data_IF_026677305607
#
_entry.id   IF_026677305607
#
_cell.length_a   1.000
_cell.length_b   1.000
_cell.length_c   1.000
_cell.angle_alpha   90.00
_cell.angle_beta   90.00
_cell.angle_gamma   90.00
#
_symmetry.space_group_name_H-M   'P 1'
#
loop_
_entity.id
_entity.type
_entity.pdbx_description
1 polymer ?
#
# COMPACT_ATOMS: atom_id res chain seq x y z
N UNK A 1 34.83 6.00 43.39
CA UNK A 1 34.25 5.28 42.40
C UNK A 1 33.15 6.59 42.40
N UNK A 2 32.99 7.94 41.63
CA UNK A 2 31.56 8.61 41.55
C UNK A 2 30.43 7.77 40.84
N UNK A 3 29.06 7.93 41.55
CA UNK A 3 28.59 7.83 41.56
C UNK A 3 27.23 8.40 40.05
N UNK A 4 28.08 7.98 38.97
CA UNK A 4 27.24 8.64 37.40
C UNK A 4 25.39 8.94 37.60
N UNK A 5 25.36 10.04 38.04
CA UNK A 5 23.57 10.18 38.03
C UNK A 5 23.10 9.42 36.64
N UNK A 6 21.68 8.77 37.06
CA UNK A 6 20.77 8.61 36.23
C UNK A 6 19.53 8.94 36.12
N UNK A 7 19.72 10.42 35.96
CA UNK A 7 18.97 11.46 35.95
C UNK A 7 19.80 12.22 34.66
N UNK A 8 18.56 12.47 33.52
CA UNK A 8 19.15 13.36 32.41
C UNK A 8 17.58 14.15 32.27
N UNK A 9 17.84 15.64 31.60
CA UNK A 9 17.07 16.83 30.76
C UNK A 9 17.22 16.75 29.50
N UNK A 10 16.26 16.75 28.92
CA UNK A 10 16.01 17.08 27.75
C UNK A 10 15.25 18.38 27.59
N UNK A 11 15.11 19.21 26.94
CA UNK A 11 14.00 20.52 26.81
C UNK A 11 14.58 21.19 25.30
N UNK A 12 13.25 21.53 25.18
CA UNK A 12 13.22 21.81 23.78
C UNK A 12 11.92 22.89 23.60
N UNK A 13 11.96 24.13 22.91
CA UNK A 13 11.07 25.18 23.03
C UNK A 13 10.38 25.04 21.35
N UNK A 14 9.25 24.96 21.97
CA UNK A 14 8.35 25.55 19.51
C UNK A 14 7.71 26.68 20.19
N UNK A 15 7.97 27.93 19.30
CA UNK A 15 6.99 28.82 19.03
C UNK A 15 5.92 28.39 18.66
N UNK A 16 4.78 28.78 18.78
CA UNK A 16 3.65 28.49 18.58
C UNK A 16 2.62 29.40 18.85
N UNK A 17 1.98 29.87 17.32
CA UNK A 17 0.69 31.14 17.51
C UNK A 17 -0.79 30.68 17.96
N UNK A 18 -0.61 29.59 18.59
CA UNK A 18 -2.55 29.11 19.58
C UNK A 18 -2.10 29.78 21.06
N UNK A 19 -3.18 30.42 21.17
CA UNK A 19 -3.44 30.55 22.67
C UNK A 19 -2.68 29.83 23.33
N UNK A 20 -2.40 29.75 24.80
CA UNK A 20 -1.58 29.37 25.89
C UNK A 20 -3.02 28.27 26.43
N UNK A 21 -3.96 28.89 26.32
CA UNK A 21 -5.33 28.35 27.39
C UNK A 21 -5.76 26.68 25.93
N UNK A 22 -5.66 27.54 24.32
CA UNK A 22 -6.30 26.20 23.42
C UNK A 22 -5.39 25.02 23.49
N UNK A 23 -4.05 25.52 23.62
CA UNK A 23 -2.84 24.69 23.75
C UNK A 23 -3.07 23.66 24.77
N UNK A 24 -2.99 24.39 26.13
CA UNK A 24 -3.72 23.46 27.87
C UNK A 24 -4.92 22.65 27.42
N UNK A 25 -5.92 22.98 26.85
CA UNK A 25 -7.24 22.71 26.56
C UNK A 25 -7.53 21.22 25.91
N UNK A 26 -6.01 21.38 24.92
CA UNK A 26 -5.91 19.92 23.75
C UNK A 26 -5.39 18.43 24.87
N UNK A 27 -4.52 19.21 25.80
CA UNK A 27 -4.03 17.68 26.03
C UNK A 27 -5.03 17.88 27.62
N UNK A 28 -5.87 18.77 28.24
CA UNK A 28 -5.92 18.71 29.13
C UNK A 28 -7.65 18.39 29.13
N UNK A 29 -8.37 18.88 28.66
CA UNK A 29 -9.97 18.51 28.81
C UNK A 29 -10.51 17.73 27.60
N UNK A 30 -9.65 18.02 26.46
CA UNK A 30 -9.87 17.17 25.27
C UNK A 30 -8.94 16.65 24.08
N UNK A 31 -8.16 15.60 25.00
CA UNK A 31 -7.30 15.02 24.61
C UNK A 31 -7.37 14.22 23.35
N UNK A 32 -8.60 13.70 22.78
CA UNK A 32 -9.39 13.29 22.01
C UNK A 32 -9.00 13.90 20.48
N UNK A 33 -8.63 15.21 20.61
CA UNK A 33 -8.40 16.31 19.10
C UNK A 33 -6.87 15.99 19.24
N UNK A 34 -6.32 16.11 20.22
CA UNK A 34 -4.52 15.86 19.63
C UNK A 34 -4.65 14.72 18.91
N UNK A 35 -5.42 13.34 19.23
CA UNK A 35 -5.29 12.54 18.39
C UNK A 35 -5.70 12.25 16.97
N UNK A 36 -6.80 13.52 16.61
CA UNK A 36 -7.77 13.63 15.53
C UNK A 36 -6.19 14.73 14.70
N UNK A 37 -5.66 15.52 15.54
CA UNK A 37 -5.17 16.58 14.74
C UNK A 37 -3.75 15.86 14.64
N UNK A 38 -3.26 15.59 15.07
CA UNK A 38 -1.92 14.39 14.61
C UNK A 38 -1.90 13.20 14.85
N UNK A 39 -2.96 12.13 14.07
CA UNK A 39 -3.12 11.27 13.82
C UNK A 39 -2.09 10.42 13.14
N UNK A 40 -1.15 10.93 12.85
CA UNK A 40 -0.07 10.15 12.09
C UNK A 40 1.57 9.93 12.97
N UNK A 41 1.29 10.50 14.30
CA UNK A 41 1.96 10.43 15.35
C UNK A 41 1.03 9.80 16.56
N UNK A 42 0.05 10.28 16.80
CA UNK A 42 -0.62 10.46 18.10
C UNK A 42 -1.90 9.59 17.08
N UNK A 43 -2.43 8.25 17.41
CA UNK A 43 -3.09 7.28 16.66
C UNK A 43 -4.42 7.19 17.31
N UNK A 44 -4.37 7.66 18.96
CA UNK A 44 -5.83 7.69 19.55
C UNK A 44 -5.67 8.01 21.18
N UNK A 45 -6.45 8.52 21.80
CA UNK A 45 -6.63 8.88 23.26
C UNK A 45 -8.06 8.23 23.54
N UNK A 46 -7.60 7.78 24.75
CA UNK A 46 -8.59 6.68 25.41
C UNK A 46 -8.68 7.31 26.99
N UNK A 47 -10.21 7.45 27.07
CA UNK A 47 -10.14 7.87 28.71
C UNK A 47 -9.86 6.16 29.42
N UNK A 48 -9.61 5.62 30.25
CA UNK A 48 -9.39 4.77 31.04
C UNK A 48 -10.22 5.09 32.16
N UNK A 49 -9.85 5.66 32.86
CA UNK A 49 -10.66 6.29 34.71
C UNK A 49 -10.49 7.80 34.60
N UNK A 50 -11.46 7.81 35.37
CA UNK A 50 -12.19 9.35 35.38
C UNK A 50 -12.97 9.73 34.77
N UNK A 51 -12.70 11.17 34.57
CA UNK A 51 -13.56 12.41 33.63
C UNK A 51 -12.13 13.23 32.90
N UNK A 52 -12.36 13.52 31.17
CA UNK A 52 -11.66 14.54 31.30
C UNK A 52 -11.41 15.79 31.79
N UNK A 53 -10.37 16.53 31.61
CA UNK A 53 -10.22 17.85 32.56
C UNK A 53 -10.83 17.86 34.24
N UNK A 54 -10.32 16.80 34.59
CA UNK A 54 -10.28 16.10 36.36
C UNK A 54 -9.14 15.75 36.89
N UNK A 55 -8.96 16.20 37.51
CA UNK A 55 -7.76 15.92 38.24
C UNK A 55 -7.65 14.11 38.58
N UNK A 56 -6.75 13.54 38.46
CA UNK A 56 -7.22 11.94 38.89
C UNK A 56 -7.60 11.46 38.31
N UNK A 57 -7.46 11.52 36.59
CA UNK A 57 -8.31 10.90 35.26
C UNK A 57 -6.74 10.33 35.01
N UNK A 58 -7.13 9.00 34.57
CA UNK A 58 -5.92 8.18 33.57
C UNK A 58 -6.63 8.19 31.96
N UNK A 59 -5.41 8.80 31.30
CA UNK A 59 -5.73 8.94 30.07
C UNK A 59 -4.38 7.95 28.88
N UNK A 60 -4.83 7.11 28.00
CA UNK A 60 -3.86 5.75 27.56
C UNK A 60 -4.00 6.85 25.90
N UNK A 61 -2.62 7.10 25.68
CA UNK A 61 -2.54 7.49 24.71
C UNK A 61 -1.82 6.33 23.20
N UNK A 62 -2.36 6.59 22.32
CA UNK A 62 -1.75 5.48 21.02
C UNK A 62 -0.61 6.18 20.58
N UNK A 63 0.38 6.11 20.37
CA UNK A 63 1.20 6.74 19.38
C UNK A 63 2.56 5.94 19.05
N UNK A 64 3.01 6.00 17.58
CA UNK A 64 3.94 5.25 17.01
C UNK A 64 4.64 6.28 17.16
N UNK A 65 6.31 5.87 17.90
CA UNK A 65 7.67 6.67 17.51
C UNK A 65 8.69 5.56 17.06
N UNK A 66 8.92 5.86 15.71
CA UNK A 66 9.52 5.75 15.24
C UNK A 66 10.98 6.34 14.82
N UNK A 67 12.10 6.08 15.33
CA UNK A 67 13.39 5.99 15.55
C UNK A 67 13.95 6.24 14.26
N UNK A 68 13.82 6.63 13.02
CA UNK A 68 13.64 6.33 11.28
C UNK A 68 15.61 6.37 11.30
N UNK A 69 16.24 7.29 12.04
CA UNK A 69 17.42 6.88 11.87
C UNK A 69 18.50 5.60 12.12
N UNK A 70 17.72 5.18 13.26
CA UNK A 70 18.10 3.77 13.88
C UNK A 70 17.37 2.71 13.59
N UNK A 71 16.62 2.57 12.51
CA UNK A 71 15.42 1.28 12.44
C UNK A 71 14.84 0.81 13.58
N UNK A 72 14.79 1.33 14.41
CA UNK A 72 14.46 0.94 15.61
C UNK A 72 12.68 1.36 16.34
N UNK A 73 12.27 0.05 16.84
CA UNK A 73 10.56 0.62 16.95
C UNK A 73 10.24 -0.35 18.37
N UNK A 74 9.82 0.18 19.50
CA UNK A 74 9.33 0.13 20.55
C UNK A 74 8.09 0.21 21.04
N UNK A 75 7.31 -1.08 21.32
CA UNK A 75 5.89 -1.18 21.92
C UNK A 75 6.37 -1.10 22.99
N UNK A 76 5.16 -1.04 23.93
CA UNK A 76 4.73 -1.21 24.80
C UNK A 76 3.14 -2.08 25.12
N UNK A 77 3.49 -3.15 25.85
CA UNK A 77 1.99 -4.05 26.21
C UNK A 77 1.36 -3.15 26.57
N UNK A 78 0.16 -2.67 26.75
CA UNK A 78 -0.88 -2.38 27.45
C UNK A 78 -2.54 -3.22 27.99
N UNK A 79 -2.64 -4.12 27.31
CA UNK A 79 -3.60 -5.35 27.47
C UNK A 79 -2.91 -6.42 27.15
N UNK A 80 -4.22 -7.51 27.56
CA UNK A 80 -3.67 -8.97 27.16
C UNK A 80 -3.35 -9.82 28.30
N UNK A 81 -2.81 -11.04 27.36
CA UNK A 81 -2.59 -12.35 29.05
C UNK A 81 -1.50 -11.83 29.12
N UNK A 82 -0.46 -11.45 28.79
CA UNK A 82 1.19 -10.04 29.28
C UNK A 82 0.77 -9.80 30.14
N UNK A 83 -0.24 -8.87 30.01
CA UNK A 83 -0.23 -7.84 31.60
C UNK A 83 -1.04 -8.86 32.71
N UNK A 84 -1.84 -10.14 32.95
CA UNK A 84 -1.75 -10.76 33.74
C UNK A 84 -0.51 -11.34 34.62
N UNK A 85 0.44 -11.63 34.28
CA UNK A 85 1.79 -11.72 34.73
C UNK A 85 2.75 -10.87 34.84
N UNK A 86 2.77 -9.72 34.34
CA UNK A 86 3.98 -8.82 33.65
C UNK A 86 3.28 -6.95 34.37
N UNK A 87 3.86 -6.48 35.19
CA UNK A 87 3.10 -4.83 35.66
C UNK A 87 3.68 -4.30 34.22
N UNK A 88 4.80 -4.02 33.51
CA UNK A 88 4.71 -3.51 32.52
C UNK A 88 5.87 -4.82 31.31
N UNK A 89 5.68 -4.68 30.41
CA UNK A 89 6.03 -5.22 29.34
C UNK A 89 6.36 -4.22 28.11
N UNK A 90 7.69 -4.39 27.49
CA UNK A 90 8.40 -3.13 26.67
C UNK A 90 9.04 -4.21 25.45
N UNK A 91 8.86 -4.01 24.37
CA UNK A 91 9.64 -4.69 23.24
C UNK A 91 9.56 -4.13 22.06
N UNK A 92 11.47 -4.26 22.21
CA UNK A 92 12.23 -3.21 21.31
C UNK A 92 12.73 -4.29 19.88
N UNK A 93 12.76 -3.84 18.69
CA UNK A 93 13.07 -4.09 17.69
C UNK A 93 14.05 -3.42 16.67
N UNK A 94 14.78 -4.63 16.51
CA UNK A 94 16.10 -3.08 15.87
C UNK A 94 16.54 -4.19 15.01
N UNK A 95 16.21 -3.68 13.49
CA UNK A 95 16.89 -4.21 12.22
C UNK A 95 18.34 -3.40 11.96
N UNK A 96 19.35 -4.16 11.64
CA UNK A 96 20.38 -3.77 11.08
C UNK A 96 20.86 -4.34 9.77
N UNK A 97 21.29 -4.02 8.72
CA UNK A 97 22.06 -4.52 7.48
C UNK A 97 22.74 -6.35 8.08
N UNK A 98 22.87 -6.58 7.29
CA UNK A 98 24.02 -7.84 7.56
C UNK A 98 25.63 -7.31 6.16
N UNK A 99 26.81 -7.77 7.11
CA UNK A 99 27.85 -6.79 6.31
C UNK A 99 28.12 -7.44 5.02
N UNK A 100 27.52 -8.83 4.43
CA UNK A 100 27.22 -9.07 3.27
C UNK A 100 26.38 -8.67 2.09
N UNK A 101 25.56 -7.81 2.78
CA UNK A 101 24.60 -6.70 1.79
C UNK A 101 23.16 -7.90 1.80
N UNK A 102 22.98 -9.02 2.30
CA UNK A 102 22.15 -10.44 1.79
C UNK A 102 21.03 -10.39 3.36
N UNK A 103 19.95 -9.51 3.27
CA UNK A 103 19.25 -9.10 4.65
C UNK A 103 19.50 -8.76 5.64
N UNK A 104 18.83 -8.74 6.59
CA UNK A 104 19.06 -7.87 8.11
C UNK A 104 19.22 -9.15 9.30
N UNK A 105 19.59 -8.58 10.21
CA UNK A 105 19.60 -9.23 11.60
C UNK A 105 18.55 -7.91 12.39
N UNK A 106 17.09 -9.10 13.02
CA UNK A 106 16.13 -8.58 13.50
C UNK A 106 16.67 -8.66 14.66
N UNK A 107 17.12 -7.69 15.79
CA UNK A 107 17.34 -7.94 17.23
C UNK A 107 16.08 -7.29 18.09
N UNK A 108 15.51 -8.52 18.71
CA UNK A 108 14.43 -8.50 19.60
C UNK A 108 15.00 -8.11 21.00
N UNK A 109 14.73 -7.26 22.06
CA UNK A 109 14.65 -6.97 23.42
C UNK A 109 13.34 -7.00 24.02
N UNK A 110 13.41 -7.89 25.07
CA UNK A 110 11.65 -7.94 26.04
C UNK A 110 12.68 -7.33 27.25
N UNK A 111 11.73 -6.13 27.57
CA UNK A 111 12.03 -5.77 28.91
C UNK A 111 10.44 -5.78 29.89
N UNK A 112 11.12 -6.25 31.24
CA UNK A 112 9.15 -6.77 31.65
C UNK A 112 9.94 -6.91 33.03
N UNK A 113 8.61 -6.41 33.87
CA UNK A 113 8.89 -6.03 35.54
C UNK A 113 7.33 -6.61 35.68
N UNK A 114 7.64 -8.12 36.31
CA UNK A 114 7.10 -9.27 37.33
C UNK A 114 6.19 -8.89 38.16
N UNK A 115 5.03 -9.38 38.01
CA UNK A 115 4.07 -8.89 38.66
C UNK A 115 4.38 -9.10 40.33
N UNK A 116 5.01 -10.54 40.68
CA UNK A 116 5.36 -10.94 41.77
C UNK A 116 6.32 -11.76 41.57
N UNK A 117 7.33 -12.58 42.07
CA UNK A 117 8.48 -13.11 42.39
C UNK A 117 8.07 -14.69 41.63
N UNK A 118 6.98 -14.74 41.78
CA UNK A 118 6.17 -16.38 41.56
C UNK A 118 6.31 -16.31 40.06
N UNK A 119 6.42 -15.36 39.21
CA UNK A 119 5.92 -15.41 37.83
C UNK A 119 7.13 -15.91 37.36
N UNK A 120 7.44 -16.51 36.25
CA UNK A 120 8.49 -17.18 35.57
C UNK A 120 8.68 -16.12 34.18
N UNK A 121 10.26 -16.53 33.98
CA UNK A 121 10.50 -15.31 33.18
C UNK A 121 9.67 -15.62 31.61
N UNK A 122 9.68 -14.75 30.50
CA UNK A 122 8.84 -15.14 29.04
C UNK A 122 9.72 -15.85 27.84
N UNK A 123 10.51 -16.97 28.88
CA UNK A 123 11.23 -17.40 27.58
C UNK A 123 10.57 -18.22 26.50
N UNK A 124 9.45 -18.57 26.93
CA UNK A 124 8.15 -19.38 25.64
C UNK A 124 8.29 -17.73 24.47
N UNK A 125 8.05 -16.82 24.97
CA UNK A 125 8.09 -15.36 24.18
C UNK A 125 9.15 -15.36 23.04
N UNK A 126 10.43 -15.64 23.69
CA UNK A 126 11.72 -15.78 22.92
C UNK A 126 11.73 -16.71 21.57
N UNK A 127 11.43 -17.81 21.62
CA UNK A 127 10.48 -19.01 20.21
C UNK A 127 9.59 -17.83 19.60
N UNK A 128 8.31 -17.56 19.90
CA UNK A 128 7.36 -16.85 19.49
C UNK A 128 8.10 -15.54 18.39
N UNK A 129 8.64 -14.94 19.27
CA UNK A 129 9.46 -14.02 18.23
C UNK A 129 10.20 -14.06 16.98
N UNK A 130 11.01 -15.37 17.58
CA UNK A 130 11.96 -15.64 16.46
C UNK A 130 10.94 -16.40 15.22
N UNK A 131 9.94 -16.87 15.91
CA UNK A 131 8.46 -17.87 14.50
C UNK A 131 7.66 -16.63 13.61
N UNK A 132 7.83 -15.67 14.43
CA UNK A 132 7.13 -13.95 13.72
C UNK A 132 8.14 -13.84 12.88
N UNK A 133 9.57 -13.62 13.40
CA UNK A 133 10.26 -13.23 12.67
C UNK A 133 11.02 -14.13 11.35
N UNK A 134 10.53 -15.32 11.26
CA UNK A 134 10.86 -16.32 10.15
C UNK A 134 9.57 -16.23 9.24
N UNK A 135 8.46 -15.84 9.52
CA UNK A 135 7.19 -15.75 9.42
C UNK A 135 7.29 -14.20 8.59
N UNK A 136 7.65 -13.46 8.44
CA UNK A 136 7.68 -12.10 8.48
C UNK A 136 8.75 -11.93 7.59
N UNK A 137 10.09 -12.74 7.77
CA UNK A 137 11.06 -12.87 6.48
C UNK A 137 10.64 -13.35 5.26
N UNK A 138 9.92 -14.88 5.81
CA UNK A 138 8.67 -15.75 4.63
C UNK A 138 7.93 -14.93 3.72
N UNK A 139 7.34 -13.74 4.43
CA UNK A 139 5.89 -13.42 3.98
C UNK A 139 6.86 -11.96 3.08
N UNK A 140 7.98 -11.40 3.32
CA UNK A 140 8.97 -10.47 2.99
C UNK A 140 9.28 -11.13 1.85
N UNK A 141 10.18 -11.88 1.87
CA UNK A 141 11.02 -12.77 1.17
C UNK A 141 10.08 -13.51 -0.22
N UNK A 142 9.01 -14.39 0.55
CA UNK A 142 7.98 -14.41 -0.58
C UNK A 142 7.82 -13.42 -1.21
N UNK A 143 7.34 -11.90 -0.79
CA UNK A 143 6.76 -10.68 -1.74
C UNK A 143 8.10 -10.51 -2.30
N UNK A 144 9.51 -10.48 -1.97
CA UNK A 144 10.61 -10.25 -2.73
C UNK A 144 10.87 -11.51 -3.79
N UNK A 145 9.98 -12.27 -3.83
CA UNK A 145 9.76 -13.27 -4.97
C UNK A 145 8.42 -13.26 -5.42
N UNK A 146 7.39 -12.94 -4.69
CA UNK A 146 6.19 -12.65 -5.19
C UNK A 146 5.10 -11.49 -5.26
N UNK A 147 6.11 -10.29 -5.50
CA UNK A 147 5.31 -9.32 -6.27
C UNK A 147 5.20 -9.59 -7.62
N UNK A 148 4.64 -11.16 -8.23
CA UNK A 148 5.04 -11.28 -9.65
C UNK A 148 3.35 -12.49 -9.13
N UNK A 149 3.07 -12.65 -8.50
CA UNK A 149 2.22 -14.18 -8.48
C UNK A 149 0.73 -13.23 -8.88
N UNK A 150 -0.14 -13.34 -7.50
CA UNK A 150 -1.70 -12.51 -7.92
C UNK A 150 -2.07 -11.28 -8.52
N UNK A 151 -1.40 -9.89 -8.29
CA UNK A 151 -1.28 -9.00 -9.41
C UNK A 151 -0.13 -8.69 -10.18
N UNK A 152 -0.32 -8.38 -11.09
CA UNK A 152 1.02 -7.95 -12.26
C UNK A 152 0.50 -7.18 -13.23
N UNK A 153 1.69 -6.62 -13.99
CA UNK A 153 1.18 -5.67 -15.16
C UNK A 153 1.82 -6.17 -16.70
N UNK A 154 1.38 -6.23 -17.56
CA UNK A 154 1.61 -6.48 -19.12
C UNK A 154 1.35 -5.42 -20.06
N UNK A 155 2.79 -5.42 -20.63
CA UNK A 155 2.80 -3.74 -21.30
C UNK A 155 3.23 -4.33 -23.03
N UNK A 156 2.76 -3.51 -23.26
CA UNK A 156 3.29 -3.54 -25.06
C UNK A 156 3.43 -2.30 -25.74
N UNK A 157 4.25 -2.04 -26.84
CA UNK A 157 4.06 -0.86 -27.27
C UNK A 157 3.63 -1.72 -29.28
N UNK A 158 2.89 -0.61 -29.66
CA UNK A 158 2.38 -1.32 -31.41
C UNK A 158 2.98 -0.08 -32.06
N UNK A 159 3.47 -0.29 -32.86
CA UNK A 159 3.39 0.87 -34.54
C UNK A 159 2.78 0.91 -35.04
N UNK A 160 1.94 1.80 -35.35
CA UNK A 160 0.77 1.82 -36.19
C UNK A 160 1.01 3.02 -37.35
N UNK A 161 0.00 3.28 -38.62
CA UNK A 161 0.44 4.16 -39.45
C UNK A 161 -0.57 5.04 -38.86
N UNK A 162 -2.00 4.27 -38.41
CA UNK A 162 -2.81 5.46 -38.39
C UNK A 162 -2.47 6.68 -36.98
N UNK A 163 -3.28 7.82 -37.11
CA UNK A 163 -2.97 8.91 -36.53
C UNK A 163 -3.43 8.77 -35.09
N UNK A 164 -2.51 8.98 -34.07
CA UNK A 164 -2.93 8.88 -32.79
C UNK A 164 -4.76 9.16 -32.54
N UNK A 165 -4.97 10.24 -32.92
CA UNK A 165 -6.21 10.83 -32.49
C UNK A 165 -7.44 10.30 -33.49
N UNK A 166 -7.15 8.83 -34.77
CA UNK A 166 -7.92 8.44 -35.36
C UNK A 166 -7.83 6.81 -34.27
N UNK A 167 -7.21 6.55 -34.14
CA UNK A 167 -7.13 5.14 -32.87
C UNK A 167 -7.68 5.69 -31.71
N UNK A 168 -7.16 6.58 -31.06
CA UNK A 168 -8.32 6.69 -29.85
C UNK A 168 -9.73 7.40 -30.07
N UNK A 169 -9.91 7.47 -31.03
CA UNK A 169 -11.64 7.80 -31.42
C UNK A 169 -12.17 6.67 -31.71
N UNK A 170 -11.76 5.73 -32.33
CA UNK A 170 -12.12 3.81 -32.35
C UNK A 170 -12.74 3.75 -31.01
N UNK A 171 -11.85 3.82 -30.18
CA UNK A 171 -12.27 3.50 -28.61
C UNK A 171 -12.93 4.18 -27.75
N UNK A 172 -12.93 5.34 -28.21
CA UNK A 172 -13.59 6.85 -27.26
C UNK A 172 -14.88 6.54 -28.00
N UNK A 173 -15.38 7.01 -29.51
CA UNK A 173 -16.46 7.66 -29.92
C UNK A 173 -16.87 6.33 -30.58
N UNK A 174 -16.64 5.27 -31.15
CA UNK A 174 -17.30 4.12 -31.86
C UNK A 174 -16.46 2.71 -31.15
N UNK A 175 -17.04 2.47 -29.96
CA UNK A 175 -16.46 1.41 -29.21
C UNK A 175 -17.03 -0.15 -29.92
N UNK A 176 -18.66 0.57 -30.33
CA UNK A 176 -19.46 -1.04 -31.44
C UNK A 176 -18.51 -1.23 -33.04
N UNK A 177 -17.64 -0.21 -33.06
CA UNK A 177 -16.93 -0.33 -34.78
C UNK A 177 -15.60 -1.57 -34.13
N UNK A 178 -15.09 -0.93 -32.69
CA UNK A 178 -13.88 -2.08 -32.39
C UNK A 178 -14.45 -3.59 -32.52
N UNK A 179 -15.33 -3.64 -31.74
CA UNK A 179 -16.31 -5.32 -31.85
C UNK A 179 -16.50 -5.68 -33.44
N UNK A 180 -16.91 -5.05 -34.15
CA UNK A 180 -16.91 -5.03 -35.36
C UNK A 180 -15.76 -5.23 -36.08
N UNK A 181 -14.66 -4.46 -35.93
CA UNK A 181 -13.27 -4.65 -37.00
C UNK A 181 -12.58 -5.85 -36.08
N UNK A 182 -12.54 -6.37 -35.10
CA UNK A 182 -12.40 -7.32 -34.65
C UNK A 182 -13.07 -8.62 -33.85
N UNK A 183 -13.82 -8.99 -34.59
CA UNK A 183 -15.11 -9.76 -34.30
C UNK A 183 -14.61 -11.28 -33.97
N UNK A 184 -13.05 -11.48 -34.59
CA UNK A 184 -12.74 -13.25 -34.08
C UNK A 184 -11.88 -12.42 -32.78
N UNK A 185 -11.57 -11.46 -31.88
CA UNK A 185 -11.19 -11.69 -30.91
C UNK A 185 -11.68 -10.89 -29.36
N UNK A 186 -13.00 -10.08 -29.99
CA UNK A 186 -13.75 -9.29 -29.57
C UNK A 186 -15.15 -9.15 -29.52
N UNK A 187 -15.86 -10.67 -29.10
CA UNK A 187 -17.22 -10.92 -29.59
C UNK A 187 -18.21 -9.61 -29.13
N UNK A 188 -17.93 -9.10 -27.80
CA UNK A 188 -19.07 -7.81 -27.19
C UNK A 188 -18.10 -7.36 -26.74
N UNK A 189 -18.51 -5.94 -26.54
CA UNK A 189 -17.97 -4.90 -25.35
C UNK A 189 -18.98 -4.28 -25.57
N UNK A 190 -19.53 -4.32 -24.24
CA UNK A 190 -20.37 -3.29 -24.21
C UNK A 190 -20.03 -2.46 -22.87
N UNK A 191 -20.18 -1.13 -22.96
CA UNK A 191 -19.29 -0.16 -22.37
C UNK A 191 -20.30 0.70 -21.52
N UNK A 192 -20.30 0.84 -20.33
CA UNK A 192 -21.03 1.17 -19.07
C UNK A 192 -20.48 2.44 -18.84
N UNK A 193 -21.11 3.40 -18.86
CA UNK A 193 -20.97 4.74 -18.60
C UNK A 193 -20.81 5.28 -16.98
N UNK A 194 -19.74 5.68 -16.44
CA UNK A 194 -19.80 6.36 -14.96
C UNK A 194 -18.61 6.03 -14.36
N UNK A 195 -18.49 6.30 -13.38
CA UNK A 195 -17.71 6.22 -12.36
C UNK A 195 -16.51 5.01 -12.40
N UNK A 196 -16.90 3.67 -12.63
CA UNK A 196 -16.35 2.33 -12.96
C UNK A 196 -16.17 1.62 -13.99
N UNK A 197 -16.36 2.36 -15.51
CA UNK A 197 -16.49 1.92 -16.53
C UNK A 197 -15.34 2.33 -17.62
N UNK A 198 -15.32 3.56 -18.04
CA UNK A 198 -14.29 4.16 -19.21
C UNK A 198 -14.08 6.02 -18.38
N UNK A 199 -12.60 5.54 -18.66
CA UNK A 199 -11.71 7.02 -17.97
C UNK A 199 -11.14 8.04 -19.49
N UNK A 200 -11.41 8.74 -20.03
CA UNK A 200 -10.39 8.95 -21.09
C UNK A 200 -10.25 10.40 -21.70
N UNK A 201 -8.40 10.67 -21.84
CA UNK A 201 -7.77 12.16 -21.60
C UNK A 201 -7.48 12.30 -23.03
N UNK A 202 -8.42 13.08 -23.90
CA UNK A 202 -8.60 13.29 -24.67
C UNK A 202 -7.67 14.31 -25.34
N UNK A 203 -6.72 15.06 -24.38
CA UNK A 203 -5.53 15.59 -24.89
C UNK A 203 -4.57 14.83 -24.72
N UNK A 204 -4.23 13.74 -24.17
CA UNK A 204 -3.60 12.86 -23.76
C UNK A 204 -3.80 11.38 -25.26
N UNK A 205 -4.64 11.70 -25.92
CA UNK A 205 -5.06 10.12 -26.56
C UNK A 205 -5.44 9.43 -25.89
N UNK A 206 -5.73 9.49 -24.84
CA UNK A 206 -5.33 7.84 -23.92
C UNK A 206 -6.62 7.77 -23.12
N UNK A 207 -6.90 6.07 -23.17
CA UNK A 207 -8.18 5.67 -22.79
C UNK A 207 -8.24 4.67 -21.62
N UNK A 208 -8.80 4.58 -20.47
CA UNK A 208 -8.34 3.54 -19.32
C UNK A 208 -9.98 2.86 -19.46
N UNK A 209 -10.31 1.46 -19.78
CA UNK A 209 -11.09 0.30 -19.95
C UNK A 209 -11.21 -0.32 -18.03
N UNK A 210 -11.99 -0.73 -17.37
CA UNK A 210 -12.08 -1.51 -16.54
C UNK A 210 -13.12 -2.41 -17.05
N UNK A 211 -12.21 -3.91 -16.80
CA UNK A 211 -13.44 -4.97 -17.56
C UNK A 211 -14.15 -5.49 -16.44
N UNK A 212 -15.71 -5.37 -16.60
CA UNK A 212 -16.85 -5.65 -14.92
C UNK A 212 -17.11 -7.51 -15.62
N UNK A 213 -17.17 -7.80 -16.74
CA UNK A 213 -17.68 -9.16 -17.20
C UNK A 213 -16.95 -9.46 -17.85
N UNK A 214 -16.59 -11.01 -18.26
CA UNK A 214 -16.37 -12.03 -19.86
C UNK A 214 -15.48 -12.70 -19.00
N UNK A 215 -14.90 -13.80 -19.88
CA UNK A 215 -13.78 -14.83 -19.77
C UNK A 215 -12.63 -13.90 -19.00
N UNK A 216 -12.15 -13.16 -19.09
CA UNK A 216 -11.03 -12.78 -18.16
C UNK A 216 -11.23 -12.50 -16.57
N UNK A 217 -13.04 -12.15 -16.32
CA UNK A 217 -13.08 -12.13 -15.19
C UNK A 217 -13.92 -12.92 -14.41
N UNK A 218 -13.91 -14.55 -15.01
CA UNK A 218 -13.64 -16.05 -14.58
C UNK A 218 -12.36 -16.24 -14.16
N UNK A 219 -11.35 -15.57 -14.18
CA UNK A 219 -9.96 -15.44 -14.15
C UNK A 219 -9.20 -14.63 -13.54
N UNK A 220 -9.75 -13.27 -13.42
CA UNK A 220 -8.81 -12.02 -12.63
C UNK A 220 -10.55 -11.55 -11.81
N UNK A 221 -9.93 -11.41 -10.60
CA UNK A 221 -10.97 -10.15 -9.68
C UNK A 221 -10.53 -8.91 -10.29
N UNK A 222 -9.52 -8.15 -10.43
CA UNK A 222 -9.42 -7.10 -11.18
C UNK A 222 -8.77 -7.26 -12.17
N UNK A 223 -9.29 -6.54 -13.71
CA UNK A 223 -8.41 -6.15 -14.71
C UNK A 223 -8.83 -4.93 -15.15
N UNK A 224 -8.12 -4.05 -15.55
CA UNK A 224 -8.01 -2.50 -15.96
C UNK A 224 -6.82 -2.42 -17.38
N UNK A 225 -7.21 -1.90 -18.60
CA UNK A 225 -7.00 -2.00 -19.42
C UNK A 225 -6.45 0.16 -20.19
N UNK A 226 -5.59 -0.17 -19.92
CA UNK A 226 -5.30 1.62 -20.30
C UNK A 226 -4.18 1.27 -21.67
N UNK A 227 -4.80 2.43 -22.90
CA UNK A 227 -4.69 2.37 -23.88
C UNK A 227 -4.00 4.06 -24.31
N UNK A 228 -2.60 4.21 -24.76
CA UNK A 228 -2.22 5.33 -25.18
C UNK A 228 -1.91 5.59 -26.60
N UNK A 229 -2.19 6.30 -27.83
CA UNK A 229 -1.53 6.47 -28.75
C UNK A 229 -0.62 7.87 -28.62
N UNK A 230 0.68 7.91 -28.73
CA UNK A 230 1.23 8.93 -29.21
C UNK A 230 2.12 9.55 -30.89
N UNK A 231 2.02 10.21 -31.13
CA UNK A 231 2.28 10.71 -32.40
C UNK A 231 4.18 10.51 -32.37
N UNK A 232 4.51 9.76 -33.62
CA UNK A 232 6.12 9.56 -33.91
C UNK A 232 6.33 10.70 -33.83
N UNK A 233 8.03 10.91 -33.67
CA UNK A 233 8.49 12.47 -33.82
C UNK A 233 9.15 12.56 -34.87
N UNK A 234 8.99 11.25 -35.77
CA UNK A 234 9.64 11.39 -37.36
C UNK A 234 8.82 10.61 -37.84
N UNK A 235 8.18 10.80 -38.93
CA UNK A 235 7.38 9.92 -39.78
C UNK A 235 5.90 10.30 -39.39
N UNK A 236 4.98 9.35 -40.15
CA UNK A 236 3.92 9.22 -39.91
C UNK A 236 3.19 8.22 -39.23
N UNK A 237 2.20 8.33 -38.40
CA UNK A 237 1.78 7.80 -37.24
C UNK A 237 1.88 7.59 -36.18
N UNK A 238 1.44 6.27 -35.12
CA UNK A 238 1.97 6.78 -33.79
C UNK A 238 2.64 5.49 -33.16
N UNK A 239 2.10 5.46 -32.13
CA UNK A 239 2.71 4.51 -30.82
C UNK A 239 1.57 4.17 -30.04
N UNK A 240 1.01 3.10 -30.04
CA UNK A 240 0.16 2.75 -28.95
C UNK A 240 0.91 1.76 -27.95
N UNK A 241 1.14 2.36 -26.60
CA UNK A 241 1.31 1.70 -25.64
C UNK A 241 0.17 0.90 -24.75
N UNK A 242 -0.04 -0.24 -24.51
CA UNK A 242 -0.97 -0.76 -23.99
C UNK A 242 -0.26 -1.56 -22.54
N UNK A 243 -1.16 -1.30 -21.55
CA UNK A 243 -1.09 -1.76 -20.30
C UNK A 243 -2.36 -1.93 -19.72
N UNK A 244 -2.08 -3.30 -19.28
CA UNK A 244 -2.93 -4.68 -18.74
C UNK A 244 -2.49 -4.62 -17.08
N UNK A 245 -3.14 -3.82 -15.91
CA UNK A 245 -2.67 -4.19 -15.14
C UNK A 245 -3.93 -5.24 -14.22
N UNK A 246 -3.56 -6.73 -13.84
CA UNK A 246 -4.50 -7.70 -13.63
C UNK A 246 -4.47 -7.93 -11.80
N UNK A 247 -5.31 -8.93 -11.81
CA UNK A 247 -5.20 -9.36 -9.83
C UNK A 247 -5.58 -11.03 -10.41
N UNK A 248 -5.27 -11.50 -10.47
CA UNK A 248 -5.45 -13.01 -10.62
C UNK A 248 -6.50 -13.53 -9.25
N UNK A 249 -7.17 -14.50 -9.65
CA UNK A 249 -8.09 -14.84 -8.20
C UNK A 249 -7.52 -15.99 -7.53
N UNK A 250 -6.39 -16.15 -8.36
CA UNK A 250 -6.04 -16.96 -7.22
C UNK A 250 -4.44 -17.64 -8.18
N UNK A 251 -3.77 -18.14 -7.41
CA UNK A 251 -2.13 -18.41 -7.79
C UNK A 251 -2.51 -19.12 -8.57
N UNK A 252 -3.36 -20.09 -8.72
CA UNK A 252 -3.24 -21.58 -10.10
C UNK A 252 -3.52 -20.75 -11.12
N UNK A 253 -4.06 -19.38 -11.53
CA UNK A 253 -4.65 -18.88 -12.92
C UNK A 253 -2.85 -18.55 -13.56
N UNK A 254 -3.16 -19.21 -14.83
CA UNK A 254 -1.82 -18.54 -15.31
C UNK A 254 -1.67 -17.66 -15.98
N UNK A 255 -0.17 -17.48 -15.97
CA UNK A 255 0.43 -15.73 -16.49
C UNK A 255 -0.93 -15.40 -18.02
N UNK A 256 -0.96 -14.54 -17.96
CA UNK A 256 -1.58 -13.80 -19.40
C UNK A 256 -0.79 -13.44 -20.65
N UNK A 257 0.41 -14.25 -20.53
CA UNK A 257 1.28 -13.31 -21.39
C UNK A 257 0.25 -13.27 -23.29
N UNK A 258 -0.54 -14.21 -23.29
CA UNK A 258 -1.20 -14.53 -24.44
C UNK A 258 -1.74 -12.91 -24.65
N UNK A 259 -1.80 -12.19 -23.58
CA UNK A 259 -2.80 -11.09 -23.92
C UNK A 259 -2.01 -9.92 -24.90
N UNK A 260 -0.22 -9.69 -24.41
CA UNK A 260 0.50 -9.10 -25.33
C UNK A 260 0.08 -9.05 -26.97
N UNK A 261 0.20 -10.51 -27.40
CA UNK A 261 -0.52 -10.70 -28.62
C UNK A 261 -1.98 -10.25 -28.83
N UNK A 262 -2.77 -10.18 -28.32
CA UNK A 262 -3.90 -9.62 -28.25
C UNK A 262 -4.01 -8.23 -28.70
N UNK A 263 -3.20 -7.85 -27.75
CA UNK A 263 -3.26 -6.77 -27.87
C UNK A 263 -2.66 -5.53 -29.06
N UNK A 264 -1.85 -6.37 -29.89
CA UNK A 264 -0.90 -6.37 -30.62
C UNK A 264 -1.86 -5.95 -31.91
N UNK A 265 -2.62 -7.14 -32.19
CA UNK A 265 -3.52 -7.82 -33.19
C UNK A 265 -4.84 -7.11 -33.49
N UNK A 266 -5.32 -6.62 -32.42
CA UNK A 266 -5.97 -5.69 -32.13
C UNK A 266 -6.02 -4.37 -32.82
N UNK A 267 -4.74 -3.67 -32.04
CA UNK A 267 -4.19 -2.72 -32.81
C UNK A 267 -3.89 -2.25 -34.12
N UNK A 268 -3.07 -3.78 -34.88
CA UNK A 268 -2.87 -3.87 -35.92
C UNK A 268 -4.34 -4.12 -37.15
N UNK A 269 -5.37 -4.10 -36.51
CA UNK A 269 -7.01 -4.75 -37.37
C UNK A 269 -7.37 -3.34 -37.18
N UNK A 270 -7.02 -2.25 -36.16
CA UNK A 270 -7.81 -0.73 -36.20
C UNK A 270 -6.96 -0.04 -37.36
N UNK A 271 -5.52 -0.35 -37.09
CA UNK A 271 -5.08 0.27 -38.10
C UNK A 271 -5.12 -0.37 -39.28
N UNK A 272 -5.31 -1.10 -40.08
CA UNK A 272 -5.49 -1.51 -41.24
C UNK A 272 -6.94 -0.97 -41.56
N UNK A 273 -8.13 -1.05 -40.64
CA UNK A 273 -9.14 -0.64 -40.49
C UNK A 273 -9.58 1.23 -41.04
N UNK A 274 -8.48 1.96 -40.24
CA UNK A 274 -8.77 3.14 -40.45
C UNK A 274 -7.42 4.13 -41.75
N UNK A 275 -7.00 3.11 -42.32
CA UNK A 275 -5.89 3.28 -43.38
C UNK A 275 -6.06 2.54 -44.70
N UNK A 276 -7.75 1.75 -44.26
CA UNK A 276 -8.18 2.06 -46.19
C UNK A 276 -8.60 3.40 -46.67
#
# INVERSE_FOLDING_TARGET
MASRGLTGKLETDVEIKASAKDFHDMFWSKPHHVSNTCNDKIHACDLHEGEYGKVGSIVVWHYTHVDEANNAITFRVIEGDLMKEYKTFVIHIQASAKSDGNGCIVHWILEYEKLHKGVDHPETLLQFVADVSRDIDAHLTSSAKSSSGLTGKLETDVEIKASAKDFHDMFFKKPHHVSNTCNDKIHACELHEGEFGKVADEAKNSITFRVIEGDLMKEYKNFVIHIQATPKSHGSGCIVHWIMEYEKLHEGVAHPETLLQFAVDVSKDIDAHLCK
#
